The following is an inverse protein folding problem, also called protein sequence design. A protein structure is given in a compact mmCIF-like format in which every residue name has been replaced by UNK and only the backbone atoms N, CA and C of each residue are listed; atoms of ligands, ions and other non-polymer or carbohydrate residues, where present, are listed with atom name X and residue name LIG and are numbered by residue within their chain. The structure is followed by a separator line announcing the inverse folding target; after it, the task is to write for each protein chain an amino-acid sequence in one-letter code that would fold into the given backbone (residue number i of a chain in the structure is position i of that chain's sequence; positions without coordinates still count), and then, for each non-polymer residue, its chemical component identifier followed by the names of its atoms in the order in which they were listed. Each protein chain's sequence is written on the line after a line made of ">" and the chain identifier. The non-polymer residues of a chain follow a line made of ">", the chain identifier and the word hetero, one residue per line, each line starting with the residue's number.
data_IF_300601434649
#
_entry.id   IF_300601434649
#
_cell.length_a   1.000
_cell.length_b   1.000
_cell.length_c   1.000
_cell.angle_alpha   90.00
_cell.angle_beta   90.00
_cell.angle_gamma   90.00
#
_symmetry.space_group_name_H-M   'P 1'
#
loop_
_entity.id
_entity.type
_entity.pdbx_description
1 polymer ?
#
# COMPACT_ATOMS: atom_id res chain seq x y z
N UNK A 1 29.16 8.41 -43.33
CA UNK A 1 29.66 6.40 -44.22
C UNK A 1 28.54 5.91 -43.35
N UNK A 2 28.03 5.67 -44.43
CA UNK A 2 26.72 4.36 -43.38
C UNK A 2 27.20 2.89 -43.98
N UNK A 3 26.63 2.32 -42.92
CA UNK A 3 26.33 0.78 -43.15
C UNK A 3 25.24 0.28 -42.45
N UNK A 4 24.14 0.10 -43.21
CA UNK A 4 23.18 -0.64 -42.73
C UNK A 4 23.20 -2.54 -42.93
N UNK A 5 22.96 -2.91 -41.98
CA UNK A 5 22.48 -4.30 -42.61
C UNK A 5 21.14 -4.77 -41.69
N UNK A 6 20.62 -5.20 -42.47
CA UNK A 6 19.60 -6.20 -42.23
C UNK A 6 19.59 -7.85 -42.21
N UNK A 7 19.12 -8.30 -41.26
CA UNK A 7 18.91 -9.63 -41.14
C UNK A 7 17.22 -10.22 -40.94
N UNK A 8 16.53 -10.51 -41.99
CA UNK A 8 15.28 -11.10 -42.18
C UNK A 8 15.54 -12.85 -41.77
N UNK A 9 14.39 -13.37 -41.50
CA UNK A 9 14.39 -14.85 -41.39
C UNK A 9 14.40 -15.59 -40.63
N UNK A 10 13.03 -16.72 -40.41
CA UNK A 10 12.58 -17.64 -41.10
C UNK A 10 11.92 -18.30 -40.24
N UNK A 11 10.42 -18.34 -40.39
CA UNK A 11 9.49 -19.09 -39.57
C UNK A 11 9.63 -20.59 -40.49
N UNK A 12 9.22 -21.42 -39.19
CA UNK A 12 9.22 -23.36 -39.57
C UNK A 12 8.20 -23.49 -38.77
N UNK A 13 6.77 -23.79 -39.77
CA UNK A 13 5.79 -24.42 -38.83
C UNK A 13 5.94 -26.01 -39.49
N UNK A 14 5.84 -27.14 -38.64
CA UNK A 14 5.28 -28.11 -38.96
C UNK A 14 3.80 -29.12 -38.20
N UNK A 15 3.40 -29.20 -38.68
CA UNK A 15 1.92 -30.11 -38.44
C UNK A 15 2.51 -31.48 -39.20
N UNK A 16 2.07 -32.72 -38.38
CA UNK A 16 1.31 -33.56 -38.77
C UNK A 16 1.06 -34.60 -37.47
N UNK A 17 -0.37 -34.91 -37.74
CA UNK A 17 -1.23 -35.54 -38.56
C UNK A 17 -1.19 -37.36 -38.16
N UNK A 18 -1.81 -37.76 -37.37
CA UNK A 18 -2.95 -38.54 -37.67
C UNK A 18 -3.19 -39.70 -37.08
N UNK A 19 -4.35 -40.66 -37.32
CA UNK A 19 -4.91 -42.16 -37.39
C UNK A 19 -4.03 -42.94 -35.89
N UNK A 20 -5.57 -43.93 -35.28
CA UNK A 20 -6.61 -44.02 -36.09
C UNK A 20 -6.81 -45.39 -34.94
N UNK A 21 -8.06 -46.10 -34.84
CA UNK A 21 -8.71 -47.15 -34.55
C UNK A 21 -9.62 -47.21 -33.49
N UNK A 22 -11.01 -47.60 -33.49
CA UNK A 22 -11.75 -48.59 -34.29
C UNK A 22 -12.15 -49.29 -32.94
N UNK A 23 -13.00 -49.47 -32.28
CA UNK A 23 -14.00 -50.77 -32.25
C UNK A 23 -15.17 -50.49 -30.90
N UNK A 24 -16.61 -50.26 -31.36
CA UNK A 24 -17.41 -50.85 -31.36
C UNK A 24 -17.82 -52.43 -30.63
N UNK A 25 -19.28 -52.07 -29.52
CA UNK A 25 -20.02 -53.03 -29.87
C UNK A 25 -20.98 -52.41 -28.78
N UNK A 26 -22.11 -52.10 -28.61
CA UNK A 26 -23.41 -52.29 -28.24
C UNK A 26 -23.88 -54.07 -28.50
N UNK A 27 -24.91 -54.15 -27.61
CA UNK A 27 -26.18 -53.88 -27.58
C UNK A 27 -26.84 -54.72 -26.12
N UNK A 28 -28.32 -53.54 -25.48
CA UNK A 28 -29.24 -54.01 -25.42
C UNK A 28 -29.94 -54.52 -24.54
N UNK A 29 -31.11 -54.58 -23.41
CA UNK A 29 -32.63 -54.50 -23.34
C UNK A 29 -32.98 -54.90 -22.84
N UNK A 30 -34.27 -54.25 -22.38
CA UNK A 30 -35.63 -54.74 -21.71
C UNK A 30 -35.75 -55.21 -20.18
N UNK A 31 -36.80 -54.83 -19.54
CA UNK A 31 -37.67 -53.95 -20.01
C UNK A 31 -38.69 -54.01 -18.51
N UNK A 32 -39.62 -53.00 -18.22
CA UNK A 32 -40.80 -53.05 -17.90
C UNK A 32 -40.99 -54.01 -15.97
N UNK A 33 -42.21 -53.31 -15.57
CA UNK A 33 -43.35 -52.50 -15.27
C UNK A 33 -44.19 -52.61 -13.96
N UNK A 34 -45.16 -52.31 -14.00
CA UNK A 34 -46.36 -52.39 -13.09
C UNK A 34 -46.18 -52.24 -11.80
N UNK A 35 -46.71 -51.22 -11.02
CA UNK A 35 -48.83 -51.08 -11.11
C UNK A 35 -48.41 -50.70 -9.91
N UNK A 36 -49.24 -49.28 -9.09
CA UNK A 36 -50.16 -49.25 -8.75
C UNK A 36 -51.27 -49.74 -7.23
N UNK A 37 -51.12 -49.25 -6.36
CA UNK A 37 -52.34 -48.14 -5.78
C UNK A 37 -52.54 -47.53 -4.67
N UNK A 38 -52.72 -46.47 -4.48
CA UNK A 38 -53.29 -46.08 -3.55
C UNK A 38 -53.60 -46.13 -1.89
N UNK A 39 -53.78 -45.10 -1.11
CA UNK A 39 -55.03 -43.88 -0.67
C UNK A 39 -54.59 -42.95 -0.11
N UNK A 40 -54.71 -41.71 -0.31
CA UNK A 40 -55.75 -40.71 0.82
C UNK A 40 -55.62 -41.33 2.20
N UNK A 41 -54.63 -39.83 2.86
CA UNK A 41 -55.55 -39.31 3.88
C UNK A 41 -54.69 -38.16 4.05
N UNK A 42 -55.49 -36.92 4.06
CA UNK A 42 -55.65 -35.34 4.73
C UNK A 42 -54.76 -35.92 6.31
N UNK A 43 -53.85 -34.46 6.24
CA UNK A 43 -54.28 -33.58 6.66
C UNK A 43 -53.47 -32.04 7.03
N UNK A 44 -53.62 -30.67 6.22
CA UNK A 44 -53.32 -29.84 6.73
C UNK A 44 -52.17 -29.54 8.13
N UNK A 45 -51.07 -29.06 8.31
CA UNK A 45 -50.53 -27.84 9.17
C UNK A 45 -48.85 -27.22 8.71
N UNK A 46 -48.94 -26.28 8.09
CA UNK A 46 -48.41 -25.01 8.05
C UNK A 46 -47.85 -24.40 7.37
N UNK A 47 -47.68 -23.90 6.35
CA UNK A 47 -46.77 -23.21 5.44
C UNK A 47 -46.24 -22.27 6.73
N UNK A 48 -45.57 -22.07 6.80
CA UNK A 48 -44.25 -20.84 6.63
C UNK A 48 -42.42 -21.59 7.49
N UNK A 49 -41.80 -21.67 6.16
CA UNK A 49 -40.48 -21.42 6.45
C UNK A 49 -39.99 -20.96 5.14
N UNK A 50 -40.24 -20.29 4.11
CA UNK A 50 -39.69 -19.89 3.08
C UNK A 50 -40.12 -18.77 2.79
N UNK A 51 -39.21 -17.57 3.18
CA UNK A 51 -39.11 -16.48 2.29
C UNK A 51 -38.05 -15.60 3.58
N UNK A 52 -36.65 -15.89 3.54
CA UNK A 52 -35.58 -15.26 4.08
C UNK A 52 -34.40 -15.21 3.45
N UNK A 53 -34.21 -15.29 2.16
CA UNK A 53 -32.99 -15.44 1.68
C UNK A 53 -33.37 -15.09 0.01
N UNK A 54 -33.23 -14.00 0.02
CA UNK A 54 -33.18 -13.21 -1.06
C UNK A 54 -33.21 -11.57 -0.74
N UNK A 55 -32.05 -11.23 -0.33
CA UNK A 55 -32.00 -9.52 -0.21
C UNK A 55 -30.20 -9.72 -0.14
N UNK A 56 -29.23 -10.41 -0.68
CA UNK A 56 -28.19 -10.14 -1.02
C UNK A 56 -28.04 -9.03 -2.38
N UNK A 57 -28.65 -7.92 -2.21
CA UNK A 57 -28.12 -7.05 -2.60
C UNK A 57 -27.04 -6.65 -3.76
N UNK A 58 -26.89 -7.24 -4.89
CA UNK A 58 -25.74 -7.51 -6.02
C UNK A 58 -24.92 -6.29 -6.13
N UNK A 59 -24.21 -5.66 -5.36
CA UNK A 59 -23.19 -4.55 -5.20
C UNK A 59 -22.57 -4.29 -6.06
N UNK A 60 -23.03 -3.67 -7.07
CA UNK A 60 -22.06 -3.64 -7.96
C UNK A 60 -20.65 -3.35 -7.34
N UNK A 61 -19.82 -4.13 -8.47
CA UNK A 61 -18.24 -4.29 -8.06
C UNK A 61 -17.57 -2.99 -8.12
N UNK A 62 -17.33 -2.48 -7.04
CA UNK A 62 -16.49 -1.11 -6.92
C UNK A 62 -15.11 -1.03 -6.72
N UNK A 63 -14.44 -0.11 -7.54
CA UNK A 63 -13.19 -0.20 -7.26
C UNK A 63 -12.47 1.21 -6.52
N UNK A 64 -11.66 1.00 -5.35
CA UNK A 64 -11.48 2.19 -4.50
C UNK A 64 -10.01 2.44 -4.99
N UNK A 65 -9.38 3.53 -5.91
CA UNK A 65 -8.04 3.85 -6.08
C UNK A 65 -7.56 4.34 -5.07
N UNK A 66 -6.16 4.02 -4.40
CA UNK A 66 -5.71 4.88 -3.15
C UNK A 66 -3.99 5.49 -3.99
N UNK A 67 -4.03 6.40 -3.36
CA UNK A 67 -3.12 6.97 -3.12
C UNK A 67 -2.09 7.23 -2.00
N UNK A 68 -1.09 6.41 -1.57
CA UNK A 68 -0.74 6.36 0.09
C UNK A 68 0.60 6.15 -0.34
N UNK A 69 1.67 7.00 0.88
CA UNK A 69 2.94 7.16 1.15
C UNK A 69 3.70 5.79 0.99
N UNK A 70 5.02 5.30 0.54
CA UNK A 70 5.79 4.47 0.51
C UNK A 70 5.76 3.70 1.78
N UNK A 71 6.01 4.63 2.94
CA UNK A 71 6.11 3.54 4.35
C UNK A 71 5.12 2.85 4.52
N UNK A 72 3.66 2.81 4.02
CA UNK A 72 2.55 2.44 4.78
C UNK A 72 2.26 1.28 3.61
N UNK A 73 3.57 1.09 2.59
CA UNK A 73 3.13 0.05 1.18
C UNK A 73 2.85 -1.68 2.23
N UNK A 74 4.23 -2.16 3.19
CA UNK A 74 3.81 -3.18 3.37
C UNK A 74 2.50 -3.64 4.64
N UNK A 75 2.51 -2.96 5.13
CA UNK A 75 1.33 -3.31 6.39
C UNK A 75 -0.10 -3.41 5.51
N UNK A 76 -0.21 -2.29 4.45
CA UNK A 76 -1.29 -2.14 3.03
C UNK A 76 -1.72 -3.24 2.65
N UNK A 77 -0.81 -3.40 1.55
CA UNK A 77 -0.48 -4.53 0.92
C UNK A 77 -0.59 -5.86 1.60
N UNK A 78 0.06 -6.15 2.50
CA UNK A 78 0.09 -7.63 2.87
C UNK A 78 -1.13 -8.02 3.80
N UNK A 79 -1.74 -7.00 5.04
CA UNK A 79 -2.65 -6.89 6.08
C UNK A 79 -3.62 -6.16 5.65
N UNK A 80 -3.55 -5.26 5.28
CA UNK A 80 -4.68 -4.29 5.76
C UNK A 80 -5.97 -4.41 4.49
N UNK A 81 -5.15 -4.02 3.21
CA UNK A 81 -5.92 -4.39 2.12
C UNK A 81 -6.81 -5.90 2.00
N UNK A 82 -6.25 -6.81 1.86
CA UNK A 82 -7.12 -7.85 2.39
C UNK A 82 -8.17 -8.34 2.96
N UNK A 83 -7.48 -7.97 4.43
CA UNK A 83 -8.36 -7.94 5.20
C UNK A 83 -9.84 -7.12 5.40
N UNK A 84 -9.90 -5.55 4.53
CA UNK A 84 -10.54 -5.15 4.55
C UNK A 84 -11.57 -5.48 2.66
N UNK A 85 -11.38 -6.46 2.31
CA UNK A 85 -11.13 -6.90 1.09
C UNK A 85 -12.45 -8.18 1.19
N UNK A 86 -11.66 -8.68 2.25
CA UNK A 86 -12.59 -9.78 2.83
C UNK A 86 -13.98 -9.36 3.52
N UNK A 87 -13.94 -8.53 4.41
CA UNK A 87 -15.13 -7.79 4.90
C UNK A 87 -15.86 -6.69 4.02
N UNK A 88 -15.71 -6.54 3.05
CA UNK A 88 -16.68 -5.66 2.24
C UNK A 88 -16.62 -6.55 0.92
N UNK A 89 -16.93 -7.74 0.80
CA UNK A 89 -17.32 -8.44 -0.49
C UNK A 89 -17.85 -7.46 -1.51
N UNK A 90 -17.22 -6.93 -3.17
CA UNK A 90 -17.53 -5.94 -4.06
C UNK A 90 -16.80 -4.72 -4.37
N UNK A 91 -15.77 -4.79 -2.75
CA UNK A 91 -14.83 -3.82 -3.07
C UNK A 91 -13.37 -4.06 -3.25
N UNK A 92 -12.86 -3.48 -4.11
CA UNK A 92 -11.67 -3.77 -4.44
C UNK A 92 -10.86 -2.66 -4.10
N UNK A 93 -9.41 -3.04 -3.87
CA UNK A 93 -8.82 -1.72 -3.18
C UNK A 93 -7.12 -1.65 -4.15
N UNK A 94 -7.23 -0.33 -5.13
CA UNK A 94 -5.74 -0.40 -6.18
C UNK A 94 -5.32 0.48 -5.94
N UNK A 95 -4.31 0.72 -5.42
CA UNK A 95 -2.77 1.47 -4.64
C UNK A 95 -1.69 1.73 -5.50
N UNK A 96 -1.25 2.88 -5.62
CA UNK A 96 -0.10 3.32 -5.90
C UNK A 96 0.87 4.02 -4.87
N UNK A 97 2.21 3.72 -4.89
CA UNK A 97 2.59 4.19 -3.75
C UNK A 97 4.14 4.74 -4.54
N UNK A 98 4.19 5.88 -3.69
CA UNK A 98 5.52 6.19 -3.59
C UNK A 98 5.38 7.65 -2.75
N UNK A 99 6.42 8.78 -3.05
CA UNK A 99 6.95 9.69 -1.82
C UNK A 99 4.96 10.87 -2.06
N UNK A 100 4.86 11.28 -0.33
CA UNK A 100 3.66 12.34 -0.64
C UNK A 100 3.22 13.71 -1.42
N UNK A 101 4.70 13.61 -1.92
CA UNK A 101 4.76 14.84 -2.26
C UNK A 101 4.72 14.83 -4.04
N UNK A 102 4.94 13.62 -4.77
CA UNK A 102 4.80 13.01 -5.63
C UNK A 102 3.08 12.64 -6.03
N UNK A 103 2.81 12.10 -5.38
CA UNK A 103 1.46 11.82 -4.98
C UNK A 103 0.27 12.81 -5.15
N UNK A 104 0.83 13.53 -4.15
CA UNK A 104 -0.09 15.42 -4.31
C UNK A 104 0.13 15.53 -5.62
N UNK A 105 0.93 16.34 -6.51
CA UNK A 105 1.46 16.07 -8.08
C UNK A 105 0.64 15.77 -8.69
N UNK A 106 0.04 14.02 -8.38
CA UNK A 106 -0.24 13.16 -9.20
C UNK A 106 -1.94 13.76 -9.11
N UNK A 107 -2.67 14.03 -7.71
CA UNK A 107 -3.59 14.26 -7.68
C UNK A 107 -4.22 15.73 -8.40
N UNK A 108 -3.21 17.00 -8.19
CA UNK A 108 -3.10 18.13 -9.06
C UNK A 108 -3.25 17.62 -10.25
N UNK A 109 -2.96 17.05 -10.90
CA UNK A 109 -2.61 16.87 -12.69
C UNK A 109 -4.32 15.68 -12.59
N UNK A 110 -4.98 15.86 -11.39
CA UNK A 110 -6.24 14.72 -12.51
C UNK A 110 -6.06 13.85 -12.59
N UNK A 111 -5.05 12.81 -11.16
CA UNK A 111 -5.11 11.27 -11.67
C UNK A 111 -6.60 10.88 -10.79
N UNK A 112 -7.47 9.58 -11.24
CA UNK A 112 -8.89 9.40 -10.45
C UNK A 112 -8.23 8.19 -9.45
N UNK A 113 -7.93 9.30 -8.15
CA UNK A 113 -7.68 8.99 -6.72
C UNK A 113 -8.99 9.40 -5.73
N UNK A 114 -9.40 8.44 -5.08
CA UNK A 114 -10.47 8.30 -4.25
C UNK A 114 -10.24 8.81 -2.84
N UNK A 115 -8.90 8.09 -2.62
CA UNK A 115 -8.42 8.09 -1.29
C UNK A 115 -6.66 8.73 -1.21
N UNK A 116 -6.56 9.59 -0.13
CA UNK A 116 -4.64 9.93 -0.08
C UNK A 116 -4.53 9.78 1.09
N UNK A 117 -3.60 8.90 1.51
CA UNK A 117 -3.37 8.34 2.95
C UNK A 117 -1.34 9.33 2.68
N UNK A 118 -1.37 9.86 3.56
CA UNK A 118 -0.04 10.89 3.38
C UNK A 118 1.28 11.01 4.49
N UNK A 119 2.12 10.40 4.59
CA UNK A 119 3.18 10.39 5.71
C UNK A 119 3.29 11.97 6.06
N UNK A 120 2.83 12.65 6.04
CA UNK A 120 3.09 14.10 6.58
C UNK A 120 1.35 14.82 6.28
N UNK A 121 1.47 15.98 7.48
CA UNK A 121 0.28 16.46 7.15
C UNK A 121 0.56 17.53 5.94
N UNK A 122 1.94 17.98 5.95
CA UNK A 122 2.27 19.25 4.86
C UNK A 122 1.37 18.79 3.14
N UNK A 123 1.27 17.77 2.84
CA UNK A 123 0.68 17.48 1.29
C UNK A 123 -0.76 17.27 2.04
N UNK A 124 -1.37 16.90 2.43
CA UNK A 124 -2.91 16.83 2.55
C UNK A 124 -2.98 18.36 2.91
N UNK A 125 -2.48 18.98 3.81
CA UNK A 125 -3.28 20.60 4.19
C UNK A 125 -3.00 21.01 2.72
N UNK A 126 -1.76 21.05 1.76
CA UNK A 126 -1.79 21.51 0.86
C UNK A 126 -3.52 21.48 -0.18
N UNK A 127 -3.33 20.02 -0.60
CA UNK A 127 -4.78 19.82 -1.25
C UNK A 127 -5.88 19.79 -0.77
N UNK A 128 -5.98 19.53 1.06
CA UNK A 128 -7.77 20.35 0.91
C UNK A 128 -7.56 22.15 0.83
N UNK A 129 -6.39 22.61 1.35
CA UNK A 129 -6.62 24.05 1.21
C UNK A 129 -6.96 24.61 -0.46
N UNK A 130 -6.14 23.89 -1.21
CA UNK A 130 -6.82 23.64 -2.46
C UNK A 130 -8.18 23.38 -3.02
N UNK A 131 -8.95 22.88 -2.01
CA UNK A 131 -10.31 22.50 -1.68
C UNK A 131 -10.16 21.17 -2.84
N UNK A 132 -9.23 20.34 -3.14
CA UNK A 132 -9.21 18.92 -3.67
C UNK A 132 -9.78 17.90 -2.62
N UNK A 133 -9.91 18.11 -1.40
CA UNK A 133 -10.25 17.26 0.03
C UNK A 133 -11.71 17.16 0.13
N UNK A 134 -12.32 16.06 0.17
CA UNK A 134 -13.63 16.22 0.53
C UNK A 134 -14.02 16.45 1.75
N UNK A 135 -14.93 17.97 2.23
CA UNK A 135 -14.87 18.59 3.82
C UNK A 135 -15.26 17.56 4.82
N UNK A 136 -14.09 17.62 6.16
CA UNK A 136 -14.51 17.00 7.11
C UNK A 136 -14.24 15.66 7.13
N UNK A 137 -13.28 14.99 5.72
CA UNK A 137 -13.00 13.52 6.00
C UNK A 137 -11.63 13.04 6.20
N UNK A 138 -10.84 14.45 6.46
CA UNK A 138 -9.39 14.40 6.93
C UNK A 138 -9.24 13.42 8.26
N UNK A 139 -8.57 12.12 8.16
CA UNK A 139 -8.29 11.88 9.73
C UNK A 139 -6.81 11.19 9.90
N UNK A 140 -6.52 12.11 10.85
CA UNK A 140 -4.79 12.03 11.43
C UNK A 140 -5.09 10.34 12.25
N UNK A 141 -4.36 9.48 11.29
CA UNK A 141 -4.82 8.22 11.72
C UNK A 141 -3.57 7.82 12.74
N UNK A 142 -1.91 7.78 11.86
CA UNK A 142 -0.81 7.63 12.71
C UNK A 142 0.23 8.65 12.97
N UNK A 143 0.67 8.23 14.04
CA UNK A 143 2.30 8.67 14.25
C UNK A 143 3.38 7.78 13.78
N UNK A 144 4.81 8.23 13.51
CA UNK A 144 6.15 7.32 13.13
C UNK A 144 7.16 8.15 13.95
N UNK A 145 8.12 7.64 13.92
CA UNK A 145 9.27 8.12 14.37
C UNK A 145 10.36 8.30 13.27
N UNK A 146 11.49 9.72 13.61
CA UNK A 146 12.15 9.46 12.84
C UNK A 146 13.68 9.49 13.29
N UNK A 147 14.29 8.28 12.36
CA UNK A 147 15.26 7.60 13.08
C UNK A 147 16.11 7.76 11.87
N UNK A 148 17.94 7.48 12.28
CA UNK A 148 18.73 7.68 12.03
C UNK A 148 19.64 5.81 11.71
N UNK A 149 19.63 5.67 10.71
CA UNK A 149 20.40 4.34 10.54
C UNK A 149 21.43 4.30 9.69
N UNK A 150 22.20 2.84 9.84
CA UNK A 150 23.35 2.62 9.67
C UNK A 150 23.15 1.21 9.13
N UNK A 151 24.11 0.35 7.64
CA UNK A 151 23.72 -0.98 7.19
C UNK A 151 24.58 -1.40 9.02
N UNK A 152 24.02 -2.88 8.69
CA UNK A 152 23.43 -3.76 10.06
C UNK A 152 25.22 -4.16 10.33
N UNK A 153 26.09 -3.79 11.70
CA UNK A 153 27.75 -3.82 11.81
C UNK A 153 28.16 -2.92 11.46
N UNK A 154 27.65 -1.53 11.32
CA UNK A 154 28.34 -0.51 11.60
C UNK A 154 28.13 0.76 12.66
N UNK A 155 27.04 -0.16 13.16
CA UNK A 155 26.38 0.52 14.11
C UNK A 155 27.05 1.04 15.20
N UNK A 156 28.45 0.36 15.64
CA UNK A 156 29.50 0.70 16.81
C UNK A 156 30.45 2.46 16.50
N UNK A 157 30.31 2.87 15.47
CA UNK A 157 30.87 3.46 15.13
C UNK A 157 30.02 5.10 15.12
N UNK A 158 28.57 5.26 16.26
CA UNK A 158 28.13 6.06 15.84
C UNK A 158 27.09 6.02 17.59
N UNK A 159 26.88 6.93 18.09
CA UNK A 159 25.97 6.88 19.51
C UNK A 159 24.77 7.74 19.29
N UNK A 160 24.62 8.57 18.52
CA UNK A 160 23.56 9.86 18.55
C UNK A 160 23.03 9.91 17.29
N UNK A 161 22.07 11.01 16.90
CA UNK A 161 21.37 11.10 15.78
C UNK A 161 22.59 11.89 15.05
N UNK A 162 23.20 13.11 15.67
CA UNK A 162 23.92 13.98 15.31
C UNK A 162 25.09 13.05 14.37
N UNK A 163 25.27 12.07 15.13
CA UNK A 163 26.61 11.22 14.65
C UNK A 163 26.18 10.76 13.01
N UNK A 164 25.29 11.38 12.25
CA UNK A 164 25.14 11.15 10.75
C UNK A 164 25.86 12.35 10.29
N UNK A 165 26.84 13.10 11.11
CA UNK A 165 27.67 14.05 10.23
C UNK A 165 28.87 13.68 10.41
N UNK A 166 29.45 12.10 10.74
CA UNK A 166 30.32 11.68 11.05
C UNK A 166 30.41 10.73 9.86
N UNK A 167 29.63 10.44 9.04
CA UNK A 167 29.27 9.19 7.96
C UNK A 167 30.38 9.53 6.68
N UNK A 168 30.25 8.98 5.92
CA UNK A 168 31.09 9.52 4.92
C UNK A 168 30.24 9.59 3.60
N UNK A 169 29.40 9.44 3.72
CA UNK A 169 28.21 9.72 2.82
C UNK A 169 26.92 9.51 3.45
N UNK A 170 25.82 9.90 3.03
CA UNK A 170 24.43 9.73 3.47
C UNK A 170 23.31 9.85 2.41
N UNK A 171 21.89 9.26 2.75
CA UNK A 171 21.18 8.47 2.20
C UNK A 171 19.97 9.78 2.80
N UNK A 172 19.38 10.73 2.16
CA UNK A 172 18.12 11.32 2.85
C UNK A 172 17.10 11.23 1.83
N UNK A 173 15.71 11.51 2.15
CA UNK A 173 14.57 11.61 1.59
C UNK A 173 14.71 13.25 0.38
N UNK A 174 14.18 13.68 -0.51
CA UNK A 174 14.35 14.62 -1.04
C UNK A 174 13.47 15.66 -0.52
N UNK A 175 14.13 16.93 -0.14
CA UNK A 175 12.96 17.33 1.03
C UNK A 175 11.91 18.50 0.22
N UNK A 176 11.73 18.31 -1.24
CA UNK A 176 10.99 19.07 -2.47
C UNK A 176 9.53 18.18 -2.09
N UNK A 177 9.92 17.02 -1.97
CA UNK A 177 8.99 16.14 -2.48
C UNK A 177 9.02 14.85 -1.16
N UNK A 178 9.13 14.33 -0.54
CA UNK A 178 9.73 13.40 0.43
C UNK A 178 9.52 13.59 1.54
N UNK A 179 8.32 12.97 2.53
CA UNK A 179 8.02 13.65 3.66
C UNK A 179 9.11 13.40 4.74
N UNK A 180 9.89 12.03 5.05
CA UNK A 180 10.97 11.59 5.52
C UNK A 180 11.85 12.82 5.39
N UNK A 181 12.31 13.36 4.16
CA UNK A 181 13.28 14.47 3.63
C UNK A 181 13.26 16.01 4.29
N UNK A 182 11.93 16.30 4.23
CA UNK A 182 11.14 17.41 5.18
C UNK A 182 11.48 17.24 6.78
N UNK A 183 10.97 16.17 7.16
CA UNK A 183 11.46 15.94 8.36
C UNK A 183 13.21 15.84 8.31
N UNK A 184 14.05 15.17 8.24
CA UNK A 184 14.85 15.33 7.78
C UNK A 184 15.87 16.64 8.02
N UNK A 185 15.13 17.36 7.10
CA UNK A 185 15.71 18.77 7.12
C UNK A 185 15.48 19.54 8.01
N UNK A 186 14.53 19.22 8.69
CA UNK A 186 13.96 19.93 10.22
C UNK A 186 14.88 19.67 11.10
N UNK A 187 15.10 18.36 11.02
CA UNK A 187 15.95 17.90 12.82
C UNK A 187 17.33 18.56 12.17
N UNK A 188 18.05 18.05 10.73
CA UNK A 188 19.48 18.49 10.71
C UNK A 188 19.02 19.57 11.02
N UNK A 189 18.57 20.80 10.52
CA UNK A 189 18.57 22.02 10.51
C UNK A 189 18.69 23.08 12.01
N UNK A 190 17.62 22.49 12.89
CA UNK A 190 17.41 22.69 14.55
C UNK A 190 18.80 22.12 15.11
N UNK A 191 19.48 20.98 14.60
CA UNK A 191 20.78 20.87 14.88
C UNK A 191 21.82 21.46 14.29
N UNK A 192 21.83 22.01 13.76
CA UNK A 192 22.97 23.08 13.13
C UNK A 192 23.56 22.15 11.57
N UNK A 193 23.38 20.89 11.33
CA UNK A 193 23.59 19.67 10.93
C UNK A 193 23.54 20.03 9.14
N UNK A 194 22.57 20.35 8.61
CA UNK A 194 21.47 20.42 7.79
C UNK A 194 23.06 20.28 6.33
N UNK A 195 23.81 21.70 6.52
CA UNK A 195 24.69 22.33 5.11
C UNK A 195 25.54 21.07 5.35
N UNK A 196 25.90 20.76 6.17
CA UNK A 196 27.13 19.60 6.42
C UNK A 196 26.43 18.37 6.11
N UNK A 197 25.52 17.55 6.45
CA UNK A 197 24.96 16.53 6.07
C UNK A 197 24.43 16.23 4.40
N UNK A 198 23.96 18.16 4.12
CA UNK A 198 23.55 17.77 2.58
C UNK A 198 24.97 17.45 1.58
N UNK A 199 26.43 18.29 1.87
CA UNK A 199 27.29 18.15 1.11
C UNK A 199 27.36 16.92 0.36
N UNK A 200 27.17 15.84 1.60
CA UNK A 200 27.32 14.48 1.23
C UNK A 200 26.17 13.53 0.99
N UNK A 201 25.21 14.06 0.71
CA UNK A 201 23.82 13.33 1.08
C UNK A 201 23.58 12.97 -0.48
N UNK A 202 22.87 11.39 -1.01
CA UNK A 202 22.31 11.41 -2.31
C UNK A 202 20.65 11.54 -1.66
N UNK A 203 20.13 11.95 -2.46
CA UNK A 203 18.29 12.38 -2.32
C UNK A 203 17.37 11.62 -3.04
N UNK A 204 17.28 11.01 -2.06
CA UNK A 204 15.89 9.66 -2.49
C UNK A 204 14.61 10.29 -3.24
N UNK A 205 13.99 9.39 -4.12
CA UNK A 205 13.11 9.97 -4.41
C UNK A 205 11.39 9.67 -3.68
N UNK A 206 11.71 8.44 -2.84
CA UNK A 206 11.27 8.19 -1.72
C UNK A 206 11.59 7.03 -0.71
N UNK A 207 11.05 7.45 0.53
CA UNK A 207 11.77 6.77 2.08
C UNK A 207 12.25 5.47 1.25
N UNK A 208 11.78 4.32 0.51
CA UNK A 208 11.81 2.83 0.56
C UNK A 208 13.26 2.88 -0.41
N UNK A 209 13.76 4.19 -1.32
CA UNK A 209 15.20 3.88 -1.83
C UNK A 209 16.07 4.37 -1.22
N UNK A 210 15.91 5.34 0.22
CA UNK A 210 16.75 5.45 0.94
C UNK A 210 16.92 4.61 1.89
N UNK A 211 15.99 3.63 2.28
CA UNK A 211 16.17 2.27 3.22
C UNK A 211 17.38 1.30 2.64
N UNK A 212 16.79 0.81 0.88
CA UNK A 212 17.52 0.50 0.07
C UNK A 212 19.31 0.81 -0.03
N UNK A 213 19.30 2.07 -0.49
CA UNK A 213 21.08 2.30 -0.46
C UNK A 213 21.55 2.09 0.68
N UNK A 214 21.27 2.47 2.13
CA UNK A 214 21.76 1.70 3.41
C UNK A 214 21.77 0.63 3.45
N UNK A 215 20.68 -0.27 3.30
CA UNK A 215 20.49 -1.76 3.47
C UNK A 215 21.38 -2.40 2.45
N UNK A 216 21.84 -1.38 1.75
CA UNK A 216 22.62 -1.95 0.27
C UNK A 216 24.32 -1.55 0.35
N UNK A 217 24.36 -1.02 1.27
CA UNK A 217 25.74 -0.25 1.53
C UNK A 217 25.99 0.82 0.58
N UNK A 218 25.34 1.17 0.24
CA UNK A 218 25.80 2.16 -1.25
C UNK A 218 25.61 3.77 0.19
N UNK A 219 25.14 4.16 0.69
CA UNK A 219 25.08 4.74 1.88
C UNK A 219 25.37 4.35 3.54
N UNK A 220 26.62 5.03 3.43
CA UNK A 220 26.53 4.39 5.15
C UNK A 220 26.15 5.19 6.10
N UNK A 221 25.08 5.91 5.98
CA UNK A 221 23.61 6.33 7.03
C UNK A 221 22.91 7.28 6.06
N UNK A 222 21.58 6.65 7.09
CA UNK A 222 20.32 7.47 6.21
C UNK A 222 19.29 8.00 7.56
N UNK A 223 18.12 8.99 7.00
CA UNK A 223 17.36 8.42 7.90
C UNK A 223 16.22 8.50 7.09
N UNK A 224 15.21 7.63 7.84
CA UNK A 224 14.06 6.87 7.80
C UNK A 224 13.19 6.80 8.91
N UNK A 225 11.73 6.60 8.55
CA UNK A 225 10.92 6.22 9.58
C UNK A 225 11.06 4.82 10.50
N UNK A 226 11.10 4.84 11.33
CA UNK A 226 11.10 3.27 12.56
C UNK A 226 10.81 2.03 11.97
N UNK A 227 9.17 2.26 11.20
CA UNK A 227 8.84 1.44 10.43
C UNK A 227 9.31 0.48 8.60
N UNK A 228 10.12 1.68 8.51
CA UNK A 228 10.89 1.53 7.22
C UNK A 228 11.88 1.12 7.90
N UNK A 229 12.37 1.36 8.81
CA UNK A 229 13.84 0.18 9.55
C UNK A 229 13.32 -1.42 9.90
N UNK A 230 12.85 -1.65 10.56
CA UNK A 230 12.01 -2.61 10.93
C UNK A 230 11.47 -3.73 9.68
N UNK A 231 11.64 -3.13 8.19
CA UNK A 231 11.08 -4.13 7.29
C UNK A 231 12.11 -4.70 7.25
N UNK A 232 13.75 -4.67 7.21
CA UNK A 232 15.11 -5.54 7.31
C UNK A 232 15.99 -5.73 8.47
N UNK A 233 16.42 -6.58 7.85
CA UNK A 233 17.64 -7.12 9.17
C UNK A 233 19.28 -5.90 8.58
N UNK A 234 19.13 -5.93 7.30
CA UNK A 234 20.63 -5.28 6.87
C UNK A 234 21.00 -4.08 7.22
N UNK A 235 19.42 -3.21 8.38
CA UNK A 235 19.73 -2.22 8.96
C UNK A 235 19.75 -1.81 10.23
N UNK A 236 20.75 -0.98 10.78
CA UNK A 236 20.23 -1.28 12.72
C UNK A 236 20.06 0.74 13.01
N UNK A 237 19.22 0.76 13.86
CA UNK A 237 18.49 2.01 14.16
C UNK A 237 19.37 2.91 15.15
N UNK A 238 20.87 3.45 14.73
CA UNK A 238 21.34 4.06 16.02
C UNK A 238 20.64 5.25 16.69
N UNK A 239 19.88 5.46 16.18
CA UNK A 239 18.89 6.63 17.05
C UNK A 239 18.21 7.37 16.60
N UNK A 240 17.14 8.00 17.19
CA UNK A 240 15.72 8.61 17.23
C UNK A 240 15.83 9.91 17.18
N UNK A 241 15.19 11.08 16.38
CA UNK A 241 15.33 12.36 16.07
C UNK A 241 15.40 12.80 17.50
N UNK A 242 16.27 13.76 18.09
CA UNK A 242 16.10 13.91 19.38
C UNK A 242 14.82 14.62 19.50
N UNK A 243 14.20 14.93 21.13
CA UNK A 243 12.85 15.37 21.11
C UNK A 243 13.03 16.84 21.01
N UNK A 244 11.93 17.52 20.00
CA UNK A 244 11.80 19.00 20.07
C UNK A 244 12.78 19.69 18.55
N UNK A 245 13.69 18.20 18.05
CA UNK A 245 14.38 19.01 17.07
C UNK A 245 13.66 18.69 15.60
N UNK A 246 12.73 18.18 15.70
CA UNK A 246 11.54 17.48 14.72
C UNK A 246 10.00 17.65 15.39
N UNK A 247 9.57 18.14 14.36
CA UNK A 247 7.98 17.86 14.49
C UNK A 247 7.37 16.22 14.67
N UNK A 248 6.45 15.92 15.68
CA UNK A 248 5.45 14.59 15.02
C UNK A 248 5.17 14.28 13.26
N UNK A 249 5.99 13.27 13.60
CA UNK A 249 5.72 12.86 11.92
C UNK A 249 4.29 12.43 11.95
N UNK A 250 3.25 12.78 11.65
CA UNK A 250 1.79 12.00 11.33
C UNK A 250 1.23 12.03 10.10
N UNK A 251 0.17 11.13 10.05
CA UNK A 251 0.05 10.59 8.93
C UNK A 251 -1.41 10.63 8.43
N UNK A 252 -2.17 11.74 8.11
CA UNK A 252 -3.34 11.64 7.53
C UNK A 252 -3.88 11.00 6.47
N UNK A 253 -4.86 10.63 6.34
CA UNK A 253 -5.70 10.28 5.11
C UNK A 253 -7.14 11.34 4.99
N UNK A 254 -7.27 11.09 3.59
CA UNK A 254 -8.57 12.13 3.32
C UNK A 254 -8.94 11.27 2.18
N UNK A 255 -10.01 11.92 1.71
CA UNK A 255 -11.12 11.40 0.62
C UNK A 255 -11.57 12.69 -0.45
N UNK A 256 -10.57 12.33 -1.63
CA UNK A 256 -10.54 13.42 -2.77
C UNK A 256 -11.90 13.73 -3.20
N UNK A 257 -11.76 15.13 -3.20
CA UNK A 257 -13.48 15.71 -3.71
C UNK A 257 -13.39 14.99 -4.68
N UNK A 258 -14.94 14.94 -5.08
CA UNK A 258 -15.18 14.45 -6.51
C UNK A 258 -14.69 13.70 -7.40
N UNK A 259 -14.19 12.47 -6.31
CA UNK A 259 -13.79 10.84 -6.86
C UNK A 259 -14.93 10.18 -6.91
N UNK A 260 -14.61 9.25 -7.60
CA UNK A 260 -15.60 7.72 -8.57
C UNK A 260 -16.47 7.21 -7.55
N UNK A 261 -15.46 7.30 -6.57
CA UNK A 261 -16.53 5.80 -5.38
C UNK A 261 -16.48 6.45 -3.92
N UNK A 262 -16.82 7.51 -3.56
CA UNK A 262 -16.69 8.33 -2.72
C UNK A 262 -17.29 7.28 -1.03
N UNK A 263 -18.40 6.45 -1.15
CA UNK A 263 -19.09 5.32 -0.47
C UNK A 263 -17.79 4.52 0.14
N UNK A 264 -17.39 3.97 -1.10
CA UNK A 264 -16.35 2.73 -1.01
C UNK A 264 -14.68 3.71 -0.09
N UNK A 265 -14.59 4.38 -0.64
CA UNK A 265 -13.55 5.24 -0.07
C UNK A 265 -13.43 5.83 1.45
N UNK A 266 -15.26 6.07 1.81
CA UNK A 266 -15.67 5.99 3.31
C UNK A 266 -15.33 5.39 4.10
N UNK A 267 -15.63 4.18 3.72
CA UNK A 267 -15.87 2.71 4.41
C UNK A 267 -14.34 2.34 4.23
N UNK A 268 -13.37 2.43 3.15
CA UNK A 268 -11.99 2.35 3.42
C UNK A 268 -11.28 3.19 4.35
N UNK A 269 -11.51 4.15 5.29
CA UNK A 269 -11.28 5.05 6.20
C UNK A 269 -11.57 4.67 6.64
N UNK A 270 -12.77 4.59 7.30
CA UNK A 270 -13.73 4.34 8.72
C UNK A 270 -12.71 3.19 8.82
N UNK A 271 -12.63 1.79 8.21
CA UNK A 271 -12.11 0.66 8.25
C UNK A 271 -10.47 0.84 8.68
N UNK A 272 -9.54 1.68 8.39
CA UNK A 272 -8.27 2.41 8.83
C UNK A 272 -8.22 3.14 9.87
N UNK A 273 -9.45 3.61 10.69
CA UNK A 273 -9.63 3.94 11.86
C UNK A 273 -10.03 3.38 12.64
N UNK A 274 -10.33 2.15 12.64
CA UNK A 274 -10.97 1.05 13.58
C UNK A 274 -9.76 0.87 14.35
N UNK A 275 -10.47 -0.05 15.65
CA UNK A 275 -9.24 -1.07 16.64
C UNK A 275 -8.57 -1.97 16.08
N UNK A 276 -9.34 -2.99 15.13
CA UNK A 276 -8.45 -4.23 14.11
C UNK A 276 -7.52 -2.76 13.27
N UNK A 277 -7.74 -2.44 12.16
CA UNK A 277 -6.64 -1.94 11.77
C UNK A 277 -5.58 -0.97 12.57
N UNK A 278 -6.00 -0.31 13.62
CA UNK A 278 -5.07 0.09 14.60
C UNK A 278 -4.23 -0.96 15.32
N UNK A 279 -4.80 -2.35 15.08
CA UNK A 279 -3.76 -3.43 16.13
C UNK A 279 -2.99 -3.70 14.83
N UNK A 280 -3.13 -3.61 13.82
CA UNK A 280 -2.25 -3.98 12.31
C UNK A 280 -1.04 -2.88 12.69
N UNK A 281 -1.28 -1.77 12.42
CA UNK A 281 -0.78 -0.68 12.25
C UNK A 281 0.64 -0.79 13.84
N UNK A 282 0.43 -0.83 14.81
CA UNK A 282 0.79 -0.96 16.25
C UNK A 282 2.07 -2.04 15.81
N UNK A 283 1.28 -3.25 15.51
CA UNK A 283 2.35 -4.53 15.33
C UNK A 283 3.23 -4.01 14.24
N UNK A 284 2.93 -3.64 13.23
CA UNK A 284 4.01 -2.81 12.26
C UNK A 284 4.67 -1.68 12.72
N UNK A 285 4.78 -1.67 13.77
CA UNK A 285 5.61 -0.07 14.51
C UNK A 285 5.22 1.12 14.58
N UNK A 286 3.91 1.79 13.77
CA UNK A 286 2.82 2.75 14.16
C UNK A 286 2.62 3.22 15.38
N UNK A 287 2.26 4.02 15.46
CA UNK A 287 1.37 4.50 16.80
C UNK A 287 0.23 5.25 16.46
N UNK A 288 -0.70 5.30 17.35
CA UNK A 288 -1.98 6.34 17.24
C UNK A 288 -1.89 7.02 17.24
N UNK A 289 -2.46 8.55 16.03
CA UNK A 289 -2.39 10.17 16.39
C UNK A 289 -2.75 10.08 17.12
N UNK A 290 -2.72 10.79 18.37
CA UNK A 290 -3.37 11.67 19.54
C UNK A 290 -4.23 12.70 18.68
#
# INVERSE_FOLDING_TARGET
>A
KAILLAGALTVAMAALTACGGTGKAEPETTTQAVAEAATKAETETTAKAEETTEAAEKAEAQTVTIAAAASLETCLRDELIPLFEKQNPGITIEVTYDSSGKLQTQIEEGAGIDVFFSAATKQMDALNDEGMIQDGSVRNLLENKIVFIVPTGDEGNYSSFEDIAKAENAALGDPDSVPVGQYSKEALTNLGLWDEVLAKASLGTNVTEVLNWVAEGSAKAGIVYATDAAQTDKVTIVAEAPEGSVKKAIYPAGIIKDCENPDGAQKFIDFLASSEAMDIFVKNGFAAAE
#
